data_IF_765539055752
#
_entry.id   IF_765539055752
#
_cell.length_a   1.000
_cell.length_b   1.000
_cell.length_c   1.000
_cell.angle_alpha   90.00
_cell.angle_beta   90.00
_cell.angle_gamma   90.00
#
_symmetry.space_group_name_H-M   'P 1'
#
loop_
_entity.id
_entity.type
_entity.pdbx_description
1 polymer ?
#
# COMPACT_ATOMS: atom_id res chain seq x y z
N UNK A 1 17.97 7.04 12.54
CA UNK A 1 18.57 7.77 11.68
C UNK A 1 17.76 8.59 10.61
N UNK A 2 16.70 8.03 10.11
CA UNK A 2 16.28 9.42 9.23
C UNK A 2 15.55 10.35 10.21
N UNK A 3 15.02 10.02 11.57
CA UNK A 3 14.24 11.38 11.49
C UNK A 3 14.81 12.22 12.19
N UNK A 4 16.18 11.65 13.30
CA UNK A 4 16.65 12.75 14.11
C UNK A 4 17.47 13.36 12.79
N UNK A 5 17.75 13.27 11.81
CA UNK A 5 18.18 13.39 10.48
C UNK A 5 17.55 14.94 10.53
N UNK A 6 16.42 14.31 9.82
CA UNK A 6 14.92 15.41 9.88
C UNK A 6 14.71 16.63 10.75
N UNK A 7 15.07 16.12 12.20
CA UNK A 7 14.70 17.38 13.33
C UNK A 7 16.05 18.12 13.60
N UNK A 8 17.20 17.81 12.84
CA UNK A 8 17.98 18.76 12.87
C UNK A 8 18.71 19.14 11.38
N UNK A 9 17.35 18.78 10.58
CA UNK A 9 17.54 20.03 9.28
C UNK A 9 17.23 21.65 9.84
N UNK A 10 18.25 22.22 9.06
CA UNK A 10 18.51 23.60 8.88
C UNK A 10 18.29 24.24 7.46
N UNK A 11 18.06 23.79 6.56
CA UNK A 11 17.53 23.40 5.14
C UNK A 11 16.34 22.70 4.45
N UNK A 12 15.93 22.95 2.96
CA UNK A 12 15.05 22.02 2.47
C UNK A 12 15.57 20.67 1.84
N UNK A 13 17.11 21.14 1.09
CA UNK A 13 17.37 20.24 0.80
C UNK A 13 18.54 19.18 1.64
N UNK A 14 18.59 19.65 3.03
CA UNK A 14 19.04 18.65 4.30
C UNK A 14 17.89 17.92 4.88
N UNK A 15 16.63 18.49 4.44
CA UNK A 15 15.41 18.49 5.17
C UNK A 15 14.92 16.89 3.96
N UNK A 16 15.12 16.80 2.65
CA UNK A 16 14.48 16.07 1.51
C UNK A 16 15.47 15.18 1.99
N UNK A 17 16.65 14.92 1.75
CA UNK A 17 17.98 14.20 2.03
C UNK A 17 17.37 13.13 3.03
N UNK A 18 17.02 13.45 4.21
CA UNK A 18 16.81 12.90 5.48
C UNK A 18 15.67 12.01 5.43
N UNK A 19 14.68 12.78 4.82
CA UNK A 19 13.33 12.36 4.30
C UNK A 19 13.77 11.25 3.31
N UNK A 20 14.49 11.12 2.24
CA UNK A 20 15.04 9.69 1.67
C UNK A 20 15.62 8.76 2.58
N UNK A 21 16.40 9.15 3.39
CA UNK A 21 17.03 8.31 4.54
C UNK A 21 15.72 7.26 5.16
N UNK A 22 14.93 8.43 5.69
CA UNK A 22 13.49 8.02 6.43
C UNK A 22 13.08 6.96 6.10
N UNK A 23 12.15 7.14 4.63
CA UNK A 23 11.47 6.22 3.81
C UNK A 23 12.20 5.14 3.28
N UNK A 24 13.24 5.43 2.94
CA UNK A 24 14.21 3.74 2.31
C UNK A 24 14.38 3.28 3.64
N UNK A 25 14.57 2.89 4.86
CA UNK A 25 14.33 2.48 6.23
C UNK A 25 12.90 2.21 6.35
N UNK A 26 11.94 2.50 6.17
CA UNK A 26 10.38 2.40 6.40
C UNK A 26 9.99 0.99 5.49
N UNK A 27 10.38 1.25 3.76
CA UNK A 27 10.03 0.41 3.10
C UNK A 27 10.21 -1.30 3.06
N UNK A 28 10.91 -1.29 3.68
CA UNK A 28 11.16 -2.94 4.16
C UNK A 28 9.99 -3.33 5.34
N UNK A 29 8.94 -2.79 5.99
CA UNK A 29 8.64 -3.02 7.53
C UNK A 29 6.91 -3.78 7.02
N UNK A 30 6.58 -3.91 5.88
CA UNK A 30 5.23 -4.66 5.34
C UNK A 30 6.31 -5.98 4.34
N UNK A 31 6.88 -5.76 3.63
CA UNK A 31 7.71 -7.31 3.05
C UNK A 31 8.17 -8.30 4.23
N UNK A 32 8.83 -7.60 4.94
CA UNK A 32 9.50 -8.28 6.09
C UNK A 32 8.38 -8.87 7.17
N UNK A 33 7.60 -7.94 7.76
CA UNK A 33 6.15 -8.29 8.83
C UNK A 33 5.69 -9.65 7.76
N UNK A 34 5.43 -9.71 6.30
CA UNK A 34 4.74 -10.43 6.02
C UNK A 34 5.60 -11.84 6.10
N UNK A 35 6.58 -11.57 5.49
CA UNK A 35 7.84 -12.93 5.69
C UNK A 35 7.47 -13.91 7.10
N UNK A 36 7.93 -12.45 8.20
CA UNK A 36 7.66 -13.05 9.43
C UNK A 36 6.69 -13.93 10.03
N UNK A 37 5.73 -13.43 9.49
CA UNK A 37 3.95 -14.31 9.95
C UNK A 37 4.31 -15.80 9.21
N UNK A 38 4.63 -15.45 7.47
CA UNK A 38 5.05 -16.96 6.66
C UNK A 38 5.85 -17.98 7.21
N UNK A 39 6.62 -17.36 8.44
CA UNK A 39 7.42 -18.15 8.89
C UNK A 39 7.09 -18.79 10.36
N UNK A 40 6.43 -17.70 11.31
CA UNK A 40 6.06 -18.67 12.81
C UNK A 40 4.58 -19.58 12.31
N UNK A 41 3.70 -18.77 11.15
CA UNK A 41 2.48 -19.79 11.51
C UNK A 41 2.18 -20.33 10.52
N UNK A 42 1.19 -21.46 10.62
CA UNK A 42 1.00 -22.37 9.86
C UNK A 42 0.00 -21.55 8.38
N UNK A 43 0.06 -22.86 7.59
CA UNK A 43 -0.47 -22.10 6.46
C UNK A 43 -2.40 -21.78 6.87
N UNK A 44 -2.85 -22.74 7.47
CA UNK A 44 -4.24 -22.69 8.04
C UNK A 44 -4.92 -21.54 8.74
N UNK A 45 -3.55 -20.77 9.71
CA UNK A 45 -3.83 -19.44 10.91
C UNK A 45 -3.00 -18.84 10.22
N UNK A 46 -2.10 -19.00 9.10
CA UNK A 46 -1.71 -17.78 8.62
C UNK A 46 -2.76 -16.49 7.79
N UNK A 47 -4.09 -16.33 7.34
CA UNK A 47 -4.36 -15.61 6.72
C UNK A 47 -4.72 -14.88 8.13
N UNK A 48 -5.32 -15.22 9.18
CA UNK A 48 -6.12 -14.67 10.18
C UNK A 48 -5.48 -14.10 10.91
N UNK A 49 -3.30 -14.50 11.29
CA UNK A 49 -2.69 -13.75 11.41
C UNK A 49 -2.37 -12.60 10.54
N UNK A 50 -2.52 -12.68 9.30
CA UNK A 50 -1.80 -11.70 8.36
C UNK A 50 -3.09 -10.66 8.41
N UNK A 51 -4.12 -10.87 8.68
CA UNK A 51 -5.53 -10.34 8.95
C UNK A 51 -4.88 -9.00 9.74
N UNK A 52 -4.84 -9.74 11.39
CA UNK A 52 -4.05 -9.23 12.41
C UNK A 52 -3.15 -7.78 12.08
N UNK A 53 -2.39 -8.24 11.52
CA UNK A 53 -1.29 -7.05 11.26
C UNK A 53 -1.32 -6.12 10.37
N UNK A 54 -2.15 -6.89 8.75
CA UNK A 54 -2.68 -5.88 8.01
C UNK A 54 -3.81 -4.43 8.79
N UNK A 55 -4.55 -4.88 9.98
CA UNK A 55 -5.25 -4.58 10.93
C UNK A 55 -4.49 -3.55 11.53
N UNK A 56 -3.39 -3.49 12.23
CA UNK A 56 -2.90 -2.40 12.87
C UNK A 56 -1.99 -1.69 12.35
N UNK A 57 -1.42 -2.07 10.59
CA UNK A 57 -0.90 -1.05 10.07
C UNK A 57 -1.95 -0.34 9.61
N UNK A 58 -3.30 -0.50 9.01
CA UNK A 58 -4.52 0.56 8.47
C UNK A 58 -4.88 1.29 9.93
N UNK A 59 -4.61 1.08 11.20
CA UNK A 59 -5.04 2.35 12.21
C UNK A 59 -3.84 3.00 11.91
N UNK A 60 -2.90 3.21 11.82
CA UNK A 60 -1.55 3.75 11.38
C UNK A 60 -1.77 5.19 10.62
N UNK A 61 -2.52 5.39 9.24
CA UNK A 61 -3.34 6.32 8.39
C UNK A 61 -4.36 7.10 9.55
N UNK A 62 -5.24 6.45 10.57
CA UNK A 62 -6.20 7.19 11.16
C UNK A 62 -5.66 7.94 12.80
N UNK A 63 -5.02 7.34 13.11
CA UNK A 63 -3.79 8.23 14.42
C UNK A 63 -3.05 8.97 13.87
N UNK A 64 -2.51 8.98 12.42
CA UNK A 64 -1.01 9.38 12.57
C UNK A 64 -1.08 11.41 12.09
N UNK A 65 -2.48 11.45 11.54
CA UNK A 65 -2.25 12.81 11.26
C UNK A 65 -2.77 13.77 12.61
N UNK A 66 -3.72 12.80 13.21
CA UNK A 66 -4.15 13.61 14.35
C UNK A 66 -2.90 13.96 15.43
N UNK A 67 -2.40 12.71 15.96
CA UNK A 67 -1.39 12.51 16.72
C UNK A 67 0.05 13.49 16.23
N UNK A 68 0.17 13.49 14.48
CA UNK A 68 1.10 14.57 14.26
C UNK A 68 1.08 16.16 14.49
N UNK A 69 -0.90 16.54 14.07
CA UNK A 69 -1.06 17.76 14.16
C UNK A 69 -0.94 18.13 15.29
N UNK A 70 -1.36 17.31 16.33
CA UNK A 70 -1.62 18.09 17.85
C UNK A 70 -0.01 17.97 18.12
N UNK A 71 0.69 16.90 18.29
CA UNK A 71 2.79 16.84 18.49
C UNK A 71 3.51 18.09 17.58
N UNK A 72 2.52 18.78 16.19
CA UNK A 72 3.57 19.85 15.56
C UNK A 72 2.95 21.22 16.37
N UNK A 73 1.54 21.78 16.48
CA UNK A 73 0.94 22.38 17.22
C UNK A 73 1.42 22.56 19.31
N UNK A 74 0.86 21.64 19.51
CA UNK A 74 1.71 21.74 21.44
C UNK A 74 2.92 21.62 21.43
N UNK A 75 3.46 20.93 20.20
CA UNK A 75 5.21 20.74 20.98
C UNK A 75 6.10 21.96 19.74
N UNK A 76 6.87 20.88 18.67
CA UNK A 76 7.15 21.20 17.48
C UNK A 76 7.28 20.10 16.32
N UNK A 77 7.12 20.55 15.16
CA UNK A 77 7.56 18.86 14.27
C UNK A 77 9.05 18.68 14.47
N UNK A 78 9.73 19.42 15.30
CA UNK A 78 11.27 19.28 15.40
C UNK A 78 11.07 17.85 16.72
N UNK A 79 10.31 18.10 17.74
CA UNK A 79 10.00 17.39 18.86
C UNK A 79 9.15 16.06 18.28
N UNK A 80 8.47 16.15 17.57
CA UNK A 80 7.38 14.84 16.94
C UNK A 80 8.95 13.74 16.21
N UNK A 81 9.68 14.46 15.62
CA UNK A 81 10.49 13.39 15.11
C UNK A 81 11.55 13.04 15.75
N UNK A 82 12.09 13.50 16.34
CA UNK A 82 12.66 12.98 17.54
C UNK A 82 11.65 12.08 18.99
N UNK A 83 10.81 12.15 19.26
CA UNK A 83 9.74 11.19 19.44
C UNK A 83 9.88 10.28 18.79
N UNK A 84 9.47 10.34 17.31
CA UNK A 84 9.46 9.15 16.73
C UNK A 84 11.06 8.22 16.63
N UNK A 85 11.85 8.98 16.61
CA UNK A 85 13.46 8.52 16.74
C UNK A 85 13.53 7.68 17.99
N UNK A 86 13.12 7.83 19.27
CA UNK A 86 13.14 7.11 20.36
C UNK A 86 12.32 5.79 20.20
N UNK A 87 10.82 6.46 19.81
CA UNK A 87 9.88 4.72 19.86
C UNK A 87 10.32 3.90 18.52
N UNK A 88 11.01 4.39 17.88
CA UNK A 88 11.48 3.05 16.85
C UNK A 88 13.26 2.65 17.24
N UNK A 89 13.69 3.39 17.91
CA UNK A 89 14.57 2.68 18.83
C UNK A 89 14.64 2.06 20.05
N UNK A 90 13.54 2.23 20.84
CA UNK A 90 12.84 1.01 21.46
C UNK A 90 12.42 -0.02 20.50
N UNK A 91 11.58 0.24 19.85
CA UNK A 91 11.19 -1.08 18.77
C UNK A 91 12.36 -1.56 18.26
N UNK A 92 13.45 -0.91 17.92
CA UNK A 92 14.72 -1.94 17.40
C UNK A 92 15.42 -2.78 18.41
N UNK A 93 15.47 -1.92 19.73
CA UNK A 93 15.88 -2.47 20.77
C UNK A 93 15.14 -3.69 21.14
N UNK A 94 14.25 -3.60 21.49
CA UNK A 94 12.60 -4.61 21.67
C UNK A 94 13.08 -5.79 20.65
N UNK A 95 13.29 -5.79 19.28
CA UNK A 95 13.64 -6.72 18.54
C UNK A 95 14.84 -7.43 18.78
N UNK A 96 15.87 -6.51 18.80
CA UNK A 96 17.32 -7.22 18.72
C UNK A 96 17.26 -8.26 20.17
N UNK A 97 16.32 -8.00 20.98
CA UNK A 97 16.65 -8.94 22.23
C UNK A 97 15.61 -9.92 22.53
N UNK A 98 14.34 -9.64 21.97
CA UNK A 98 13.19 -10.35 22.42
C UNK A 98 12.34 -11.16 20.70
N UNK A 99 13.01 -10.76 20.18
CA UNK A 99 12.39 -11.41 18.81
C UNK A 99 13.96 -12.75 17.87
N UNK A 100 13.61 -14.14 18.56
CA UNK A 100 14.01 -15.28 18.14
C UNK A 100 14.35 -14.88 16.79
N UNK A 101 14.99 -15.53 15.60
CA UNK A 101 15.31 -15.77 14.47
C UNK A 101 14.18 -16.74 14.08
N UNK A 102 13.62 -16.08 13.17
CA UNK A 102 12.12 -16.66 12.67
C UNK A 102 12.05 -17.74 11.53
N UNK A 103 13.69 -17.55 10.60
CA UNK A 103 13.58 -17.95 9.36
C UNK A 103 14.22 -19.37 9.68
N UNK A 104 13.60 -20.46 9.09
CA UNK A 104 14.20 -21.65 9.04
C UNK A 104 15.11 -22.12 8.34
N UNK A 105 15.96 -22.83 8.42
CA UNK A 105 17.31 -23.11 7.79
C UNK A 105 17.08 -23.41 6.58
N UNK A 106 17.61 -23.21 5.02
CA UNK A 106 17.11 -23.77 4.14
C UNK A 106 15.78 -23.79 3.29
N UNK A 107 14.69 -22.55 3.79
CA UNK A 107 13.88 -22.29 2.84
C UNK A 107 13.72 -21.14 2.25
N UNK A 108 15.20 -20.28 2.64
CA UNK A 108 15.43 -18.95 1.87
C UNK A 108 15.93 -19.12 0.41
N UNK A 109 15.19 -17.97 -0.68
CA UNK A 109 15.34 -18.11 -1.33
C UNK A 109 17.44 -17.24 -1.71
N UNK A 110 17.58 -17.11 -0.91
CA UNK A 110 19.34 -16.95 -0.71
C UNK A 110 19.93 -18.11 -0.39
N UNK A 111 19.47 -19.27 0.47
CA UNK A 111 19.81 -20.55 0.82
C UNK A 111 19.33 -21.22 -0.51
N UNK A 112 18.13 -21.34 -1.34
CA UNK A 112 18.33 -22.27 -2.01
C UNK A 112 19.51 -21.65 -3.39
N UNK A 113 19.63 -20.35 -3.82
CA UNK A 113 20.76 -19.61 -4.48
C UNK A 113 21.93 -19.92 -4.17
N UNK A 114 22.57 -20.52 -2.69
CA UNK A 114 24.01 -20.96 -2.02
C UNK A 114 23.92 -22.40 -1.96
N UNK A 115 22.51 -23.22 -2.25
CA UNK A 115 22.78 -24.29 -2.76
C UNK A 115 22.76 -24.78 -4.22
N UNK A 116 22.58 -23.76 -4.78
CA UNK A 116 22.52 -23.74 -6.83
C UNK A 116 23.91 -23.82 -7.21
N UNK A 117 24.67 -23.30 -6.70
CA UNK A 117 26.16 -23.31 -6.66
C UNK A 117 27.43 -23.09 -6.93
N UNK A 118 27.67 -23.90 -5.33
CA UNK A 118 28.40 -24.59 -4.54
C UNK A 118 29.00 -26.15 -4.54
N UNK A 119 30.06 -26.03 -5.12
CA UNK A 119 30.33 -27.55 -4.86
C UNK A 119 30.68 -27.77 -3.24
N UNK A 120 30.75 -29.28 -3.08
CA UNK A 120 30.30 -29.58 -1.76
C UNK A 120 31.76 -30.17 -0.66
N UNK A 121 32.71 -28.96 -1.25
CA UNK A 121 33.65 -29.06 -0.56
C UNK A 121 34.82 -27.36 -0.04
N UNK A 122 34.51 -27.06 1.61
CA UNK A 122 34.82 -25.93 1.87
C UNK A 122 34.34 -25.08 3.15
N UNK A 123 33.71 -26.20 4.11
CA UNK A 123 33.47 -25.98 5.30
C UNK A 123 33.90 -24.72 6.48
N UNK A 124 35.08 -23.84 6.20
CA UNK A 124 35.69 -23.31 7.30
C UNK A 124 35.86 -21.73 7.12
N UNK A 125 35.76 -21.26 5.72
CA UNK A 125 35.08 -20.11 5.54
C UNK A 125 33.88 -19.43 5.78
N UNK A 126 33.15 -19.51 6.31
CA UNK A 126 31.28 -19.05 6.18
C UNK A 126 31.74 -16.91 6.42
N UNK A 127 32.45 -16.87 5.14
CA UNK A 127 32.32 -15.43 5.12
C UNK A 127 31.09 -15.20 4.46
N UNK A 128 30.37 -14.46 5.37
CA UNK A 128 28.79 -13.31 4.66
C UNK A 128 29.52 -12.68 3.69
N UNK A 129 29.41 -13.39 2.16
CA UNK A 129 29.15 -12.29 1.28
C UNK A 129 27.85 -11.68 1.06
N UNK A 130 27.39 -10.51 1.30
CA UNK A 130 26.11 -10.02 0.71
C UNK A 130 26.00 -10.61 -0.58
N UNK A 131 25.12 -11.58 -0.41
CA UNK A 131 24.38 -12.22 -2.00
C UNK A 131 23.74 -10.95 -2.42
N UNK A 132 24.73 -10.00 -3.29
CA UNK A 132 24.15 -9.22 -4.28
C UNK A 132 22.75 -9.49 -4.68
N UNK A 133 21.53 -9.44 -4.47
CA UNK A 133 20.32 -9.34 -5.14
C UNK A 133 20.06 -8.24 -5.91
N UNK A 134 19.65 -8.95 -7.55
CA UNK A 134 19.54 -7.21 -8.47
C UNK A 134 18.10 -7.06 -7.86
N UNK A 135 18.48 -5.48 -7.38
CA UNK A 135 16.86 -5.28 -6.67
C UNK A 135 15.73 -4.74 -7.59
N UNK A 136 16.24 -5.09 -8.97
CA UNK A 136 15.37 -4.53 -10.65
C UNK A 136 14.54 -5.68 -10.95
N UNK A 137 15.52 -6.91 -10.83
CA UNK A 137 15.10 -8.05 -11.71
C UNK A 137 13.60 -8.47 -11.07
N UNK A 138 13.04 -8.19 -9.85
CA UNK A 138 11.12 -8.11 -9.68
C UNK A 138 10.47 -7.51 -11.08
N UNK A 139 11.56 -5.81 -11.43
CA UNK A 139 10.65 -5.16 -12.00
C UNK A 139 10.14 -5.52 -13.41
N UNK A 140 10.84 -6.94 -14.35
CA UNK A 140 10.89 -7.29 -15.01
C UNK A 140 9.22 -8.02 -15.42
N UNK A 141 8.78 -8.74 -14.00
CA UNK A 141 7.21 -9.07 -13.86
C UNK A 141 6.02 -8.53 -14.71
N UNK A 142 6.79 -6.91 -14.55
CA UNK A 142 5.62 -5.65 -15.17
C UNK A 142 5.71 -5.91 -16.64
N UNK A 143 6.12 -6.82 -17.20
CA UNK A 143 6.10 -7.34 -18.66
C UNK A 143 4.95 -8.09 -19.37
N UNK A 144 4.45 -8.68 -18.06
CA UNK A 144 3.01 -9.55 -18.32
C UNK A 144 2.24 -8.28 -18.23
N UNK A 145 1.19 -8.31 -19.37
CA UNK A 145 -0.03 -6.92 -19.16
C UNK A 145 -0.58 -7.57 -18.29
N UNK A 146 -1.07 -8.42 -17.91
CA UNK A 146 -1.68 -8.45 -16.64
C UNK A 146 -1.52 -8.06 -14.95
N UNK A 147 -0.10 -8.27 -15.29
CA UNK A 147 0.74 -7.66 -13.49
C UNK A 147 0.90 -6.20 -13.79
N UNK A 148 0.96 -5.75 -15.06
CA UNK A 148 1.20 -4.34 -15.35
C UNK A 148 -0.30 -3.67 -15.19
N UNK A 149 -1.49 -4.20 -15.63
CA UNK A 149 -2.60 -3.46 -15.66
C UNK A 149 -3.41 -3.71 -13.87
N UNK A 150 -3.03 -4.60 -12.95
CA UNK A 150 -3.35 -5.13 -11.94
C UNK A 150 -2.00 -3.74 -10.78
N UNK A 151 -0.87 -3.47 -11.28
CA UNK A 151 -0.25 -2.12 -10.86
C UNK A 151 -0.61 -0.89 -11.21
N UNK A 152 -1.32 -0.48 -12.55
CA UNK A 152 -1.84 0.38 -12.71
C UNK A 152 -3.39 0.79 -11.81
N UNK A 153 -4.22 -0.21 -12.06
CA UNK A 153 -5.11 -0.21 -11.10
C UNK A 153 -4.95 0.00 -9.46
N UNK A 154 -3.91 -0.46 -8.97
CA UNK A 154 -3.34 0.13 -7.68
C UNK A 154 -2.86 0.99 -7.43
N UNK A 155 -1.76 1.70 -8.75
CA UNK A 155 -2.03 2.93 -8.82
C UNK A 155 -2.82 4.33 -8.92
N UNK A 156 -4.01 3.66 -9.89
CA UNK A 156 -5.18 4.91 -9.75
C UNK A 156 -6.18 5.19 -8.55
N UNK A 157 -6.06 3.88 -7.93
CA UNK A 157 -6.94 3.99 -6.70
C UNK A 157 -6.54 4.96 -5.90
N UNK A 158 -4.96 4.67 -5.13
CA UNK A 158 -4.24 5.40 -4.68
C UNK A 158 -3.90 7.00 -5.13
N UNK A 159 -4.10 7.17 -6.19
CA UNK A 159 -3.84 8.37 -6.81
C UNK A 159 -5.21 9.57 -6.54
N UNK A 160 -6.45 8.32 -6.89
CA UNK A 160 -7.50 9.14 -6.89
C UNK A 160 -7.83 9.91 -4.95
N UNK A 161 -7.33 8.44 -3.71
CA UNK A 161 -7.12 8.88 -2.34
C UNK A 161 -6.56 10.45 -2.22
N UNK A 162 -5.02 10.39 -2.57
CA UNK A 162 -4.31 11.22 -2.22
C UNK A 162 -4.63 12.78 -2.93
N UNK A 163 -5.73 12.76 -3.98
CA UNK A 163 -5.96 13.61 -4.22
C UNK A 163 -7.46 14.51 -3.26
N UNK A 164 -7.72 13.86 -2.27
CA UNK A 164 -8.91 13.91 -1.54
C UNK A 164 -8.09 14.51 -0.16
N UNK A 165 -6.93 13.36 0.06
CA UNK A 165 -5.96 13.42 1.56
C UNK A 165 -4.97 14.41 1.81
N UNK A 166 -4.31 14.80 0.44
CA UNK A 166 -3.37 15.79 0.15
C UNK A 166 -3.84 17.59 0.64
N UNK A 167 -4.91 17.67 -0.15
CA UNK A 167 -5.53 19.32 -0.35
C UNK A 167 -5.97 19.81 1.24
N UNK A 168 -6.67 18.34 1.55
CA UNK A 168 -7.20 18.47 2.65
C UNK A 168 -7.08 19.71 4.10
N UNK A 169 -5.53 19.10 4.02
CA UNK A 169 -4.79 20.54 5.52
C UNK A 169 -4.68 21.57 4.40
N UNK A 170 -4.35 22.32 3.28
CA UNK A 170 -4.85 23.49 2.75
C UNK A 170 -5.74 24.12 2.53
N UNK A 171 -7.10 23.17 2.84
CA UNK A 171 -8.31 23.99 2.02
C UNK A 171 -9.00 24.06 3.46
N UNK A 172 -9.25 23.20 4.09
CA UNK A 172 -10.19 23.27 5.44
C UNK A 172 -9.44 24.09 6.82
N UNK A 173 -8.15 23.99 6.75
CA UNK A 173 -7.73 25.13 7.67
C UNK A 173 -7.96 26.41 7.97
N UNK A 174 -7.32 26.90 6.45
CA UNK A 174 -7.79 28.52 6.12
C UNK A 174 -9.29 28.56 6.11
N UNK A 175 -9.70 27.91 5.95
CA UNK A 175 -11.65 28.11 5.32
C UNK A 175 -12.18 27.86 6.67
N UNK A 176 -11.61 27.67 7.26
CA UNK A 176 -12.76 26.94 8.97
C UNK A 176 -12.04 27.92 9.31
N UNK A 177 -11.04 28.55 9.66
CA UNK A 177 -10.31 29.46 10.27
C UNK A 177 -9.80 28.30 11.85
N UNK A 178 -9.03 27.50 11.43
CA UNK A 178 -8.71 26.62 12.16
C UNK A 178 -7.06 26.68 12.22
N UNK A 179 -6.47 27.23 13.75
CA UNK A 179 -5.56 27.91 14.10
C UNK A 179 -4.84 26.97 14.58
N UNK A 180 -5.80 25.58 15.03
CA UNK A 180 -4.96 24.38 15.88
C UNK A 180 -4.91 23.25 14.69
N UNK A 181 -3.56 22.93 14.42
CA UNK A 181 -3.06 21.75 13.62
C UNK A 181 -3.84 20.50 14.10
N UNK A 182 -3.77 20.03 15.20
CA UNK A 182 -4.68 19.02 15.54
C UNK A 182 -5.86 19.07 15.37
N UNK A 183 -6.77 20.20 15.10
CA UNK A 183 -8.29 20.00 14.68
C UNK A 183 -7.83 19.54 12.74
N UNK A 184 -7.16 19.75 12.74
CA UNK A 184 -6.83 19.69 11.02
C UNK A 184 -6.41 18.16 11.12
N UNK A 185 -5.56 17.88 11.93
CA UNK A 185 -5.02 16.44 11.75
C UNK A 185 -6.65 15.79 12.28
N UNK A 186 -7.40 15.83 13.00
CA UNK A 186 -8.89 15.64 12.98
C UNK A 186 -9.49 15.14 12.40
N UNK A 187 -9.68 16.12 11.16
CA UNK A 187 -10.04 16.15 9.85
C UNK A 187 -10.17 14.41 8.78
N UNK A 188 -8.87 14.31 9.14
CA UNK A 188 -8.48 12.99 8.75
C UNK A 188 -9.25 11.76 9.51
N UNK A 189 -9.51 11.85 10.54
CA UNK A 189 -10.40 10.69 11.18
C UNK A 189 -11.37 9.89 10.24
N UNK A 190 -12.03 10.76 9.99
CA UNK A 190 -13.26 9.74 9.01
C UNK A 190 -12.53 8.75 7.84
N UNK A 191 -11.31 9.63 7.07
CA UNK A 191 -10.49 8.49 6.12
C UNK A 191 -10.08 7.41 6.52
N UNK A 192 -9.50 7.64 7.81
CA UNK A 192 -9.01 6.44 9.01
C UNK A 192 -10.06 5.29 9.22
N UNK A 193 -10.94 5.68 9.58
CA UNK A 193 -12.47 5.02 10.06
C UNK A 193 -12.69 4.41 8.79
N UNK A 194 -13.10 4.81 7.58
CA UNK A 194 -13.19 4.65 6.04
C UNK A 194 -12.40 3.14 6.01
N UNK A 195 -11.51 3.52 5.93
CA UNK A 195 -10.48 2.50 5.80
C UNK A 195 -9.98 1.12 6.39
N UNK A 196 -10.39 1.34 7.64
CA UNK A 196 -10.70 0.02 8.65
C UNK A 196 -11.54 -0.55 8.51
N UNK A 197 -13.02 0.53 8.60
CA UNK A 197 -14.33 -0.64 7.84
C UNK A 197 -14.17 -1.36 6.46
N UNK A 198 -13.71 -0.49 5.22
CA UNK A 198 -13.67 -0.72 3.87
C UNK A 198 -13.28 -1.59 4.11
N UNK A 199 -11.48 -2.07 4.28
CA UNK A 199 -10.77 -3.00 3.44
C UNK A 199 -11.25 -4.50 4.48
N UNK A 200 -11.73 -4.72 5.36
CA UNK A 200 -12.61 -6.03 6.43
C UNK A 200 -13.66 -6.35 5.20
N UNK A 201 -14.51 -5.06 4.99
CA UNK A 201 -15.77 -5.63 4.21
C UNK A 201 -15.36 -6.11 2.93
N UNK A 202 -14.31 -5.51 2.30
CA UNK A 202 -13.94 -5.91 0.92
C UNK A 202 -13.55 -7.22 0.33
N UNK A 203 -12.33 -7.08 1.95
CA UNK A 203 -12.07 -8.75 1.79
C UNK A 203 -12.91 -9.79 1.65
N UNK A 204 -13.93 -9.54 2.84
CA UNK A 204 -15.12 -10.73 2.76
C UNK A 204 -16.16 -10.88 1.86
N UNK A 205 -16.11 -9.97 1.26
CA UNK A 205 -16.62 -9.70 -0.49
C UNK A 205 -15.86 -10.40 -1.28
N UNK A 206 -14.97 -10.24 -1.39
CA UNK A 206 -14.43 -10.53 -2.32
C UNK A 206 -13.92 -12.06 -2.24
N UNK A 207 -14.01 -12.49 -0.97
CA UNK A 207 -13.78 -14.08 -0.61
C UNK A 207 -15.14 -14.82 -1.29
N UNK A 208 -16.31 -14.24 -0.48
CA UNK A 208 -17.63 -14.66 -0.97
C UNK A 208 -17.80 -14.58 -2.40
N UNK A 209 -17.44 -13.78 -3.36
CA UNK A 209 -17.42 -13.57 -4.83
C UNK A 209 -16.76 -14.73 -5.59
N UNK A 210 -15.49 -14.67 -5.08
CA UNK A 210 -14.53 -16.11 -5.58
C UNK A 210 -15.30 -17.53 -5.43
N UNK A 211 -15.98 -17.67 -3.76
CA UNK A 211 -16.39 -18.86 -3.50
C UNK A 211 -17.70 -19.40 -4.36
N UNK A 212 -18.74 -18.15 -4.68
CA UNK A 212 -20.01 -18.20 -5.38
C UNK A 212 -19.69 -18.46 -7.02
N UNK A 213 -18.29 -17.95 -7.61
CA UNK A 213 -18.05 -18.47 -8.59
C UNK A 213 -17.05 -19.31 -9.09
N UNK A 214 -16.86 -19.76 -8.30
CA UNK A 214 -16.14 -21.69 -8.06
C UNK A 214 -17.22 -22.44 -8.19
N UNK A 215 -17.85 -22.39 -7.21
CA UNK A 215 -19.23 -23.14 -7.29
C UNK A 215 -20.19 -23.58 -8.66
N UNK A 216 -20.21 -22.09 -9.05
CA UNK A 216 -20.85 -22.09 -10.31
C UNK A 216 -20.46 -22.91 -11.45
N UNK A 217 -19.31 -22.74 -11.59
CA UNK A 217 -18.12 -23.01 -12.77
C UNK A 217 -17.53 -24.67 -12.76
N UNK A 218 -17.01 -24.74 -11.43
CA UNK A 218 -16.50 -25.92 -11.00
C UNK A 218 -14.97 -25.59 -11.29
N UNK A 219 -14.65 -24.55 -11.67
CA UNK A 219 -12.92 -24.59 -11.92
C UNK A 219 -12.39 -22.87 -11.02
N UNK A 220 -11.75 -22.86 -10.82
CA UNK A 220 -11.02 -21.83 -10.37
C UNK A 220 -10.58 -20.78 -11.29
N UNK A 221 -10.89 -19.19 -11.16
CA UNK A 221 -10.05 -18.24 -11.76
C UNK A 221 -9.99 -16.77 -10.86
N UNK A 222 -8.76 -16.59 -10.81
CA UNK A 222 -8.31 -15.57 -10.33
C UNK A 222 -9.05 -14.22 -10.35
N UNK A 223 -9.62 -13.86 -11.83
CA UNK A 223 -9.86 -12.59 -11.88
C UNK A 223 -11.51 -12.51 -11.43
N UNK A 224 -12.09 -13.66 -10.72
CA UNK A 224 -13.14 -13.64 -9.96
C UNK A 224 -12.96 -12.89 -9.41
N UNK A 225 -11.87 -12.78 -8.35
CA UNK A 225 -11.58 -11.81 -7.38
C UNK A 225 -12.21 -10.20 -7.63
N UNK A 226 -11.46 -9.81 -8.50
CA UNK A 226 -11.31 -8.59 -9.14
C UNK A 226 -12.79 -8.21 -8.95
N UNK A 227 -14.28 -9.00 -9.47
CA UNK A 227 -15.21 -8.44 -9.97
C UNK A 227 -15.64 -7.89 -8.31
N UNK A 228 -15.54 -8.38 -7.33
CA UNK A 228 -15.70 -7.49 -5.82
C UNK A 228 -15.27 -5.88 -5.87
N UNK A 229 -14.49 -5.68 -6.69
CA UNK A 229 -14.15 -4.17 -6.51
C UNK A 229 -14.50 -3.73 -8.39
N UNK A 230 -15.39 -3.98 -8.86
CA UNK A 230 -16.22 -3.48 -9.53
C UNK A 230 -17.13 -2.88 -9.38
N UNK A 231 -18.24 -3.00 -8.68
CA UNK A 231 -18.84 -2.02 -8.24
C UNK A 231 -18.38 -0.72 -6.99
N UNK A 232 -17.83 -0.79 -6.20
CA UNK A 232 -17.05 0.27 -5.31
C UNK A 232 -16.69 1.28 -6.38
N UNK A 233 -15.24 0.75 -7.36
CA UNK A 233 -14.80 1.12 -8.31
C UNK A 233 -15.53 2.18 -9.37
N UNK A 234 -17.01 1.51 -9.93
CA UNK A 234 -17.48 2.37 -11.04
C UNK A 234 -18.25 3.74 -10.05
N UNK A 235 -19.18 3.42 -8.60
CA UNK A 235 -19.89 3.67 -7.92
C UNK A 235 -19.12 4.92 -6.80
N UNK A 236 -19.67 3.57 -5.82
CA UNK A 236 -18.97 4.71 -4.24
C UNK A 236 -17.70 5.43 -4.21
N UNK A 237 -16.91 5.28 -4.95
CA UNK A 237 -15.62 6.08 -5.39
C UNK A 237 -15.92 7.51 -5.99
N UNK A 238 -16.41 7.08 -6.73
CA UNK A 238 -16.23 8.11 -7.96
C UNK A 238 -17.52 9.29 -7.52
N UNK A 239 -18.89 8.77 -6.91
CA UNK A 239 -19.77 9.34 -6.11
C UNK A 239 -19.29 10.06 -4.71
N UNK A 240 -18.61 9.30 -4.19
CA UNK A 240 -17.65 9.88 -2.48
C UNK A 240 -16.70 11.20 -3.44
N UNK A 241 -15.98 11.23 -3.71
CA UNK A 241 -15.01 12.07 -4.33
C UNK A 241 -15.78 13.02 -4.92
N UNK A 242 -16.69 13.30 -6.22
CA UNK A 242 -17.24 14.37 -6.55
C UNK A 242 -18.14 14.59 -5.56
N UNK A 243 -18.96 14.10 -4.29
CA UNK A 243 -19.65 14.95 -3.43
C UNK A 243 -18.81 15.37 -2.59
N UNK A 244 -17.69 15.12 -2.17
CA UNK A 244 -17.02 15.83 -1.50
C UNK A 244 -16.47 16.84 -1.80
N UNK A 245 -15.97 16.91 -3.35
CA UNK A 245 -15.77 18.15 -4.08
C UNK A 245 -16.70 19.32 -4.08
N UNK A 246 -17.93 19.05 -4.08
CA UNK A 246 -19.14 20.03 -3.91
C UNK A 246 -19.22 20.58 -2.50
N UNK A 247 -19.43 19.49 -1.61
CA UNK A 247 -19.65 20.01 -0.20
C UNK A 247 -18.34 20.84 0.51
N UNK A 248 -17.45 20.63 -0.62
CA UNK A 248 -16.35 21.50 -0.12
C UNK A 248 -16.06 23.07 -0.90
N UNK A 249 -16.92 22.73 -1.69
CA UNK A 249 -17.36 24.15 -2.61
C UNK A 249 -18.15 25.24 -2.04
N UNK A 250 -19.40 24.50 -1.09
CA UNK A 250 -20.73 24.99 -0.65
C UNK A 250 -20.01 25.26 0.74
N UNK A 251 -19.37 25.34 1.28
CA UNK A 251 -18.97 26.00 2.40
C UNK A 251 -19.74 24.59 3.57
N UNK A 252 -20.08 23.35 3.42
CA UNK A 252 -20.32 22.37 4.71
C UNK A 252 -19.55 21.81 4.45
N UNK A 253 -19.26 20.86 5.88
CA UNK A 253 -18.18 19.99 6.29
C UNK A 253 -18.09 18.75 5.78
N UNK A 254 -16.73 18.65 5.04
CA UNK A 254 -16.93 17.28 3.93
C UNK A 254 -16.51 16.08 5.45
N UNK A 255 -17.38 15.61 5.80
CA UNK A 255 -17.08 14.55 7.10
C UNK A 255 -17.58 13.14 5.66
N UNK A 256 -17.06 13.07 4.64
CA UNK A 256 -16.68 11.94 3.39
C UNK A 256 -16.03 10.54 4.39
N UNK A 257 -16.61 10.04 4.91
CA UNK A 257 -16.47 8.35 5.20
C UNK A 257 -15.89 7.96 3.93
N UNK A 258 -14.68 8.10 3.19
CA UNK A 258 -13.61 7.52 1.87
C UNK A 258 -14.12 6.21 2.05
N UNK A 259 -14.38 5.53 1.13
CA UNK A 259 -14.57 4.38 1.17
C UNK A 259 -13.56 3.33 0.28
N UNK A 260 -12.68 3.95 -0.26
CA UNK A 260 -11.50 3.94 -1.44
C UNK A 260 -10.97 2.26 -1.39
N UNK A 261 -10.82 1.64 0.39
CA UNK A 261 -10.18 0.48 0.91
C UNK A 261 -11.05 -0.41 0.19
N UNK A 262 -12.22 -0.89 -0.32
CA UNK A 262 -13.15 -1.41 -0.46
C UNK A 262 -12.77 -1.59 -1.92
N UNK A 263 -12.14 -0.68 -2.62
CA UNK A 263 -12.01 -1.30 -4.35
C UNK A 263 -10.19 -1.73 -4.07
N UNK A 264 -9.22 -1.52 -3.41
CA UNK A 264 -8.04 -1.50 -2.96
C UNK A 264 -7.82 -2.87 -2.59
N UNK A 265 -8.65 -3.35 -1.72
CA UNK A 265 -8.52 -4.56 -1.29
C UNK A 265 -8.24 -5.64 -1.56
N UNK A 266 -8.87 -6.23 -2.64
CA UNK A 266 -9.15 -7.38 -3.55
C UNK A 266 -8.32 -7.19 -4.75
N UNK A 267 -7.84 -5.97 -5.02
CA UNK A 267 -6.68 -6.08 -5.83
C UNK A 267 -5.50 -5.55 -5.47
N UNK A 268 -5.04 -6.21 -4.50
CA UNK A 268 -3.87 -6.36 -3.44
C UNK A 268 -3.63 -7.32 -3.56
N UNK A 269 -5.10 -8.20 -3.15
CA UNK A 269 -5.17 -10.08 -2.89
C UNK A 269 -4.91 -10.74 -4.19
N UNK A 270 -5.08 -9.99 -5.68
CA UNK A 270 -5.22 -10.04 -7.22
C UNK A 270 -3.77 -11.32 -7.66
N UNK A 271 -2.81 -9.78 -6.73
CA UNK A 271 -1.67 -9.96 -7.44
C UNK A 271 -0.40 -11.55 -7.07
N UNK A 272 -1.25 -11.68 -5.48
CA UNK A 272 -0.64 -12.78 -4.64
C UNK A 272 -1.47 -14.21 -4.74
N UNK A 273 -2.06 -13.80 -5.54
CA UNK A 273 -2.94 -15.49 -6.38
C UNK A 273 -2.25 -15.92 -7.37
N UNK A 274 -2.42 -15.01 -8.35
CA UNK A 274 -1.95 -15.10 -9.81
C UNK A 274 -0.27 -15.92 -9.52
N UNK A 275 0.21 -14.97 -8.80
CA UNK A 275 1.63 -15.56 -8.70
C UNK A 275 2.20 -16.03 -6.84
N UNK A 276 1.66 -17.03 -6.58
CA UNK A 276 1.61 -17.48 -5.57
C UNK A 276 3.30 -17.85 -4.74
N UNK A 277 3.97 -18.46 -6.09
CA UNK A 277 5.15 -18.72 -6.08
C UNK A 277 6.16 -17.96 -5.40
N UNK A 278 6.08 -16.61 -6.16
CA UNK A 278 6.74 -15.57 -6.24
C UNK A 278 6.17 -14.11 -5.59
N UNK A 279 5.12 -14.69 -4.74
CA UNK A 279 4.34 -13.63 -4.27
C UNK A 279 5.19 -12.56 -3.55
N UNK A 280 5.89 -12.21 -2.80
CA UNK A 280 7.28 -11.23 -2.51
C UNK A 280 7.70 -10.73 -3.58
N UNK A 281 8.41 -11.27 -4.49
CA UNK A 281 8.88 -10.23 -5.80
C UNK A 281 7.53 -9.79 -6.56
N UNK A 282 6.27 -10.29 -6.91
CA UNK A 282 5.75 -10.07 -7.28
C UNK A 282 4.82 -8.21 -6.17
N UNK A 283 4.88 -8.59 -5.60
CA UNK A 283 4.31 -7.70 -4.50
C UNK A 283 5.00 -6.77 -4.53
N UNK A 284 6.63 -6.69 -4.52
CA UNK A 284 7.43 -5.56 -4.69
C UNK A 284 7.94 -4.48 -6.21
N UNK A 285 7.50 -5.45 -7.40
CA UNK A 285 7.54 -5.25 -8.25
C UNK A 285 6.33 -4.26 -8.06
N UNK A 286 4.99 -4.68 -7.69
CA UNK A 286 4.15 -3.34 -8.06
C UNK A 286 4.06 -2.30 -6.97
N UNK A 287 4.06 -2.55 -5.64
CA UNK A 287 4.78 -1.58 -4.51
C UNK A 287 5.95 -0.52 -5.26
N UNK A 288 7.07 -1.09 -5.95
CA UNK A 288 7.54 -0.15 -6.80
C UNK A 288 7.18 0.72 -8.00
N UNK A 289 6.48 0.10 -8.61
CA UNK A 289 6.11 0.43 -9.90
C UNK A 289 4.94 1.71 -9.64
N UNK A 290 4.29 1.77 -8.41
CA UNK A 290 2.73 2.03 -7.53
C UNK A 290 3.66 3.47 -7.47
N UNK A 291 4.48 3.35 -6.35
CA UNK A 291 5.38 4.55 -5.77
C UNK A 291 6.20 5.86 -6.98
N UNK A 292 6.66 5.02 -7.67
CA UNK A 292 7.42 5.54 -8.73
C UNK A 292 6.03 6.54 -9.21
N UNK A 293 5.06 5.85 -10.05
CA UNK A 293 4.04 6.59 -10.47
C UNK A 293 3.29 7.93 -9.39
N UNK A 294 3.07 7.05 -8.18
CA UNK A 294 1.87 8.25 -6.87
C UNK A 294 3.13 9.55 -6.51
N UNK A 295 4.95 9.06 -6.84
CA UNK A 295 5.61 10.14 -6.70
C UNK A 295 5.20 11.71 -7.43
N UNK A 296 5.48 11.21 -9.01
CA UNK A 296 5.08 12.22 -9.80
C UNK A 296 3.72 12.48 -10.11
N UNK A 297 2.33 11.94 -9.75
CA UNK A 297 1.17 12.61 -9.26
C UNK A 297 1.10 13.45 -8.27
N UNK A 298 1.39 12.47 -6.91
CA UNK A 298 1.23 13.77 -6.00
C UNK A 298 2.24 15.12 -5.73
N UNK A 299 3.46 15.26 -6.52
CA UNK A 299 4.11 16.39 -7.23
C UNK A 299 2.71 17.26 -8.17
N UNK A 300 2.01 16.87 -8.88
CA UNK A 300 1.36 17.56 -9.65
C UNK A 300 -0.15 18.15 -8.56
N UNK A 301 -0.49 17.30 -7.80
CA UNK A 301 -2.00 17.86 -6.95
C UNK A 301 -2.28 18.98 -6.49
N UNK A 302 -0.94 19.45 -5.41
CA UNK A 302 -1.07 20.77 -5.01
C UNK A 302 -1.61 21.98 -6.04
N UNK A 303 -0.35 21.66 -7.18
CA UNK A 303 -1.03 23.11 -8.56
C UNK A 303 -1.98 22.79 -8.79
N UNK A 304 -2.87 21.35 -9.17
CA UNK A 304 -3.73 21.52 -9.80
C UNK A 304 -4.85 22.14 -9.17
N UNK A 305 -4.70 21.43 -7.92
CA UNK A 305 -6.03 22.18 -7.13
C UNK A 305 -5.74 24.00 -7.15
N UNK A 306 -4.78 24.14 -7.21
CA UNK A 306 -4.46 25.92 -6.59
C UNK A 306 -5.17 26.72 -8.45
N UNK A 307 -4.90 25.90 -9.38
CA UNK A 307 -5.32 26.50 -10.39
C UNK A 307 -6.40 26.31 -11.07
N UNK A 308 -7.03 24.85 -10.63
CA UNK A 308 -8.38 24.06 -11.07
C UNK A 308 -9.27 24.26 -10.01
N UNK A 309 -9.01 24.65 -9.00
CA UNK A 309 -10.16 24.71 -7.71
C UNK A 309 -10.41 23.12 -7.49
N UNK A 310 -10.67 22.85 -6.20
CA UNK A 310 -10.79 21.52 -5.80
C UNK A 310 -11.90 20.81 -5.98
N UNK A 311 -12.62 21.52 -6.87
CA UNK A 311 -14.06 20.41 -7.48
C UNK A 311 -13.21 20.34 -8.91
N UNK A 312 -12.62 20.78 -9.39
CA UNK A 312 -12.25 20.32 -10.69
C UNK A 312 -11.47 19.22 -10.17
N UNK A 313 -10.18 19.29 -9.44
CA UNK A 313 -9.51 17.95 -9.10
C UNK A 313 -9.94 17.12 -8.60
N UNK A 314 -11.23 16.90 -7.77
CA UNK A 314 -12.13 16.05 -7.59
C UNK A 314 -12.26 15.35 -8.85
N UNK A 315 -13.24 16.43 -9.42
CA UNK A 315 -13.80 15.85 -10.95
C UNK A 315 -12.77 14.91 -12.07
N UNK A 316 -11.42 15.24 -12.21
CA UNK A 316 -10.44 14.41 -12.76
C UNK A 316 -10.38 13.56 -11.65
N UNK A 317 -10.26 12.71 -10.43
CA UNK A 317 -9.90 12.10 -9.58
C UNK A 317 -11.29 10.90 -9.99
N UNK A 318 -12.82 11.59 -9.78
CA UNK A 318 -13.76 10.67 -10.74
C UNK A 318 -13.34 9.93 -11.96
N UNK A 319 -12.85 10.55 -12.64
CA UNK A 319 -12.54 10.22 -14.08
C UNK A 319 -11.84 8.85 -13.40
N UNK A 320 -10.45 9.44 -12.70
CA UNK A 320 -9.36 8.09 -12.62
C UNK A 320 -10.37 6.81 -11.72
N UNK A 321 -10.80 7.02 -11.32
CA UNK A 321 -12.02 6.01 -10.68
C UNK A 321 -12.48 5.51 -11.62
N UNK A 322 -13.19 5.86 -12.56
CA UNK A 322 -13.83 5.43 -14.27
C UNK A 322 -13.03 4.43 -14.89
N UNK A 323 -11.95 5.37 -15.41
CA UNK A 323 -10.33 4.39 -15.78
C UNK A 323 -10.11 3.33 -15.09
N UNK A 324 -10.03 3.25 -13.89
CA UNK A 324 -10.10 1.97 -12.77
C UNK A 324 -10.93 0.66 -13.21
N UNK A 325 -12.42 1.34 -13.57
CA UNK A 325 -13.29 0.27 -13.72
C UNK A 325 -13.24 -0.24 -14.76
N UNK A 326 -12.77 0.73 -15.64
CA UNK A 326 -12.57 0.26 -17.48
C UNK A 326 -11.19 -0.72 -17.42
N UNK A 327 -10.20 -0.38 -16.57
CA UNK A 327 -8.99 -1.17 -16.76
C UNK A 327 -9.40 -2.75 -15.73
N UNK A 328 -10.18 -2.64 -14.50
CA UNK A 328 -11.09 -3.80 -14.05
C UNK A 328 -11.21 -4.63 -15.35
N UNK A 329 -12.42 -4.08 -15.92
CA UNK A 329 -13.05 -4.89 -16.68
C UNK A 329 -11.94 -5.46 -17.50
N UNK A 330 -11.70 -4.79 -18.59
CA UNK A 330 -10.57 -5.62 -19.55
C UNK A 330 -10.05 -6.71 -18.47
N UNK A 331 -8.96 -6.36 -17.22
CA UNK A 331 -8.40 -7.95 -16.48
C UNK A 331 -9.31 -8.72 -16.48
N UNK A 332 -10.72 -8.55 -15.97
CA UNK A 332 -11.35 -9.80 -16.19
C UNK A 332 -11.98 -10.42 -16.80
N UNK A 333 -12.20 -9.64 -17.93
CA UNK A 333 -12.64 -10.17 -19.41
C UNK A 333 -11.17 -10.95 -19.97
N UNK A 334 -10.54 -10.35 -20.17
CA UNK A 334 -9.54 -10.83 -20.86
C UNK A 334 -8.10 -11.57 -20.14
N UNK A 335 -8.16 -11.62 -18.60
CA UNK A 335 -7.09 -11.96 -17.81
C UNK A 335 -6.42 -13.44 -18.59
N UNK A 336 -7.28 -14.26 -19.13
CA UNK A 336 -6.37 -15.61 -19.66
C UNK A 336 -5.81 -15.39 -20.41
N UNK A 337 -6.46 -14.36 -21.26
CA UNK A 337 -5.49 -14.40 -22.74
C UNK A 337 -4.16 -13.60 -22.20
N UNK A 338 -4.27 -12.51 -21.21
CA UNK A 338 -3.36 -11.43 -21.04
C UNK A 338 -2.39 -12.56 -20.00
N UNK A 339 -2.61 -13.51 -19.54
CA UNK A 339 -1.89 -14.26 -18.56
C UNK A 339 -1.09 -15.25 -19.58
N UNK A 340 -1.41 -15.74 -20.93
CA UNK A 340 -0.94 -16.51 -22.30
C UNK A 340 0.42 -15.80 -22.29
N UNK A 341 0.28 -14.52 -22.38
CA UNK A 341 1.11 -13.76 -23.04
C UNK A 341 2.55 -13.59 -22.74
N UNK A 342 3.03 -14.26 -21.57
CA UNK A 342 4.10 -14.04 -20.80
C UNK A 342 4.14 -14.88 -19.88
N UNK A 343 4.69 -15.97 -19.58
CA UNK A 343 4.58 -17.34 -18.85
C UNK A 343 6.03 -16.74 -17.87
N UNK A 344 4.99 -16.28 -16.70
CA UNK A 344 6.15 -16.11 -15.14
C UNK A 344 6.07 -17.12 -13.85
N UNK A 345 5.10 -18.50 -14.88
CA UNK A 345 4.82 -19.23 -13.80
C UNK A 345 3.70 -18.96 -12.62
N UNK A 346 2.78 -18.60 -13.69
CA UNK A 346 1.60 -18.20 -12.78
C UNK A 346 0.79 -19.80 -11.87
N UNK A 347 0.04 -19.25 -11.02
CA UNK A 347 -0.85 -20.09 -10.19
C UNK A 347 -1.76 -20.86 -10.79
N UNK A 348 -2.12 -22.17 -10.98
CA UNK A 348 -2.74 -23.12 -11.21
C UNK A 348 -3.83 -23.73 -10.21
N UNK A 349 -4.73 -24.64 -10.23
CA UNK A 349 -5.81 -25.06 -9.49
C UNK A 349 -4.76 -25.97 -9.22
N UNK A 350 -3.98 -26.35 -9.11
CA UNK A 350 -2.81 -27.88 -8.25
C UNK A 350 -1.80 -27.51 -7.92
N UNK A 351 -1.32 -26.23 -7.95
CA UNK A 351 -0.70 -24.87 -7.19
C UNK A 351 -0.65 -24.31 -6.55
N UNK A 352 -2.51 -23.16 -6.29
CA UNK A 352 -2.92 -22.60 -5.29
C UNK A 352 -3.40 -23.32 -4.12
#
# INVERSE_FOLDING_TARGET
>A
MGSIGVATATSIPHLLAFRFFQTFGVSSGLSVGAGVIGDIYKLEERGTAMGVFFAAILLGPAIAPLSGGAAAHYASWRAMQLILAVIVSLVLLSVLFFLPETSHPGTRGVDKLSNSDRPRGRTWLKLKIPVLLNPFLPLLMLRSPIVLIAAMVAFLILAVEYVLVIPLAYTIGPKYGLSNEAFVGACFIPHGVGSMIGAPLAGRLSDRIVTQYRAKRGSWYPEDRLRASLFPASTIVPLSVLASGILTTIDEADWNFEKIDMALSPCSAYIVDILHSQSAESTAANSAFRAALLSLWIMAILPMVENWGVLAADGVAALLSWLTFGLLCVAIRYGETLRSWVDLGYSTEETN
#
